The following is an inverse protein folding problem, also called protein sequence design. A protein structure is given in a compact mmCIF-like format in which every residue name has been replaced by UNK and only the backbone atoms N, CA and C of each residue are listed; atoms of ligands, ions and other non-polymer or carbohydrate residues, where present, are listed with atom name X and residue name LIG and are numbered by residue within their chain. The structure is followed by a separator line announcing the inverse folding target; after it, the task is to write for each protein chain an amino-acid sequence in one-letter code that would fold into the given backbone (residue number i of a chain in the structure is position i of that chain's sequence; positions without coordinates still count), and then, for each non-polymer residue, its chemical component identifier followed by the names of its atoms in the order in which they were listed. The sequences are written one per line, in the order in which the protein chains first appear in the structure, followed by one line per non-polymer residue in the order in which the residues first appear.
data_IF_698441984095
#
_entry.id   IF_698441984095
#
_cell.length_a   1.000
_cell.length_b   1.000
_cell.length_c   1.000
_cell.angle_alpha   90.00
_cell.angle_beta   90.00
_cell.angle_gamma   90.00
#
_symmetry.space_group_name_H-M   'P 1'
#
loop_
_entity.id
_entity.type
_entity.pdbx_description
1 polymer ?
#
# COMPACT_ATOMS: atom_id res chain seq x y z
N UNK A 1 3.80 4.80 -2.61
CA UNK A 1 4.80 4.94 -3.01
C UNK A 1 4.49 3.85 -3.77
N UNK A 2 5.28 3.61 -4.73
CA UNK A 2 5.66 2.42 -4.88
C UNK A 2 7.14 2.15 -4.92
N UNK A 3 6.92 0.83 -4.45
CA UNK A 3 8.29 0.18 -4.02
C UNK A 3 8.84 -1.27 -4.85
N UNK A 4 10.24 -1.01 -5.68
CA UNK A 4 10.37 -1.99 -6.27
C UNK A 4 11.09 -2.76 -5.44
N UNK A 5 10.85 -4.11 -5.64
CA UNK A 5 11.49 -5.26 -4.61
C UNK A 5 13.08 -5.75 -5.33
N UNK A 6 14.06 -6.17 -4.65
CA UNK A 6 14.68 -7.06 -5.19
C UNK A 6 16.17 -6.25 -5.86
N UNK A 7 15.84 -4.64 -6.08
CA UNK A 7 16.87 -4.10 -6.83
C UNK A 7 17.56 -3.10 -5.98
N UNK A 8 17.59 -3.08 -4.66
CA UNK A 8 17.80 -2.24 -3.28
C UNK A 8 19.56 -2.21 -3.57
N UNK A 9 20.36 -1.34 -4.55
CA UNK A 9 21.49 -1.14 -4.10
C UNK A 9 21.40 0.49 -4.78
N UNK A 10 21.75 1.48 -3.37
CA UNK A 10 21.78 2.48 -3.45
C UNK A 10 20.97 3.58 -2.05
N UNK A 11 21.09 4.77 -2.26
CA UNK A 11 19.90 4.95 -1.44
C UNK A 11 17.82 5.47 -1.82
N UNK A 12 17.65 5.48 -1.01
CA UNK A 12 16.45 5.41 -1.04
C UNK A 12 14.96 6.60 -2.55
N UNK A 13 16.56 7.20 -2.80
CA UNK A 13 16.10 8.37 -3.93
C UNK A 13 15.87 7.72 -5.05
N UNK A 14 17.01 6.06 -5.38
CA UNK A 14 17.21 5.50 -6.59
C UNK A 14 16.16 4.32 -6.92
N UNK A 15 14.89 4.16 -5.69
CA UNK A 15 14.03 3.32 -6.09
C UNK A 15 12.94 4.22 -5.21
N UNK A 16 12.94 4.79 -4.88
CA UNK A 16 11.27 5.64 -4.58
C UNK A 16 11.09 6.39 -4.97
N UNK A 17 9.57 6.42 -5.31
CA UNK A 17 9.08 7.43 -6.46
C UNK A 17 8.97 8.89 -5.35
N UNK A 18 8.76 10.19 -6.54
CA UNK A 18 8.74 11.59 -5.88
C UNK A 18 7.14 11.16 -5.63
N UNK A 19 6.76 11.32 -4.09
CA UNK A 19 5.31 11.70 -3.61
C UNK A 19 4.60 12.01 -3.90
N UNK A 20 4.72 12.99 -5.08
CA UNK A 20 4.37 14.53 -6.17
C UNK A 20 3.53 14.06 -7.15
N UNK A 21 4.08 13.26 -7.40
CA UNK A 21 3.87 12.70 -9.11
C UNK A 21 3.59 11.30 -9.52
N UNK A 22 1.82 11.42 -9.34
CA UNK A 22 1.40 9.82 -9.99
C UNK A 22 1.83 9.58 -11.18
N UNK A 23 2.22 10.27 -12.27
CA UNK A 23 2.25 10.04 -13.44
C UNK A 23 3.54 8.98 -13.68
N UNK A 24 4.61 9.32 -12.63
CA UNK A 24 5.55 8.42 -12.08
C UNK A 24 5.35 7.18 -11.83
N UNK A 25 4.55 7.01 -10.85
CA UNK A 25 4.23 5.24 -10.71
C UNK A 25 3.57 4.68 -12.51
N UNK A 26 2.91 5.14 -12.94
CA UNK A 26 2.78 4.47 -13.93
C UNK A 26 3.80 4.35 -14.71
N UNK A 27 4.87 5.38 -15.09
CA UNK A 27 5.95 4.89 -15.89
C UNK A 27 7.20 3.86 -15.09
N UNK A 28 6.96 3.82 -13.74
CA UNK A 28 8.28 3.02 -13.04
C UNK A 28 7.32 1.49 -13.00
N UNK A 29 6.24 1.47 -12.98
CA UNK A 29 5.69 0.12 -12.83
C UNK A 29 5.39 -0.72 -14.63
N UNK A 30 5.38 0.25 -15.30
CA UNK A 30 5.59 -0.33 -16.52
C UNK A 30 6.60 -0.83 -17.25
N UNK A 31 7.60 -0.14 -16.19
CA UNK A 31 9.28 -0.03 -16.93
C UNK A 31 9.07 -2.16 -15.33
N UNK A 32 8.54 -1.79 -14.65
CA UNK A 32 8.94 -3.47 -13.68
C UNK A 32 8.34 -4.25 -14.06
N UNK A 33 7.16 -4.08 -14.87
CA UNK A 33 6.79 -5.53 -15.80
C UNK A 33 7.49 -5.70 -16.70
N UNK A 34 8.33 -4.47 -17.64
CA UNK A 34 9.11 -4.81 -18.50
C UNK A 34 10.54 -5.70 -17.98
N UNK A 35 10.73 -5.11 -16.75
CA UNK A 35 11.91 -6.65 -16.50
C UNK A 35 11.64 -7.32 -15.63
N UNK A 36 9.96 -7.87 -15.83
CA UNK A 36 9.76 -9.33 -14.95
C UNK A 36 9.14 -9.11 -14.08
N UNK A 37 8.50 -7.95 -13.82
CA UNK A 37 8.20 -8.03 -12.33
C UNK A 37 6.56 -9.14 -12.56
N UNK A 38 6.49 -9.77 -11.58
CA UNK A 38 4.72 -10.48 -11.65
C UNK A 38 4.06 -9.84 -10.53
N UNK A 39 4.43 -9.13 -9.53
CA UNK A 39 3.57 -7.83 -8.46
C UNK A 39 3.95 -6.44 -8.20
N UNK A 40 3.27 -5.90 -7.83
CA UNK A 40 3.81 -4.70 -7.48
C UNK A 40 3.21 -4.21 -6.34
N UNK A 41 3.94 -3.33 -5.33
CA UNK A 41 3.78 -3.05 -3.97
C UNK A 41 3.60 -1.53 -3.98
N UNK A 42 2.24 -0.89 -3.41
CA UNK A 42 2.39 0.37 -3.57
C UNK A 42 2.45 0.60 -1.26
N UNK A 43 3.20 1.17 -0.85
CA UNK A 43 3.49 1.51 0.48
C UNK A 43 3.97 2.83 0.72
N UNK A 44 3.44 3.67 1.78
CA UNK A 44 2.82 3.08 2.59
C UNK A 44 1.57 3.07 2.10
N UNK A 45 0.31 2.17 2.75
CA UNK A 45 -1.15 1.88 1.63
C UNK A 45 -1.57 3.07 1.45
N UNK A 46 -2.12 3.72 2.76
CA UNK A 46 -3.25 4.37 3.27
C UNK A 46 -2.76 6.00 1.99
N UNK A 47 -1.94 6.12 2.26
CA UNK A 47 -1.34 7.82 1.63
C UNK A 47 -1.69 7.57 0.12
N UNK A 48 -1.16 6.76 -0.33
CA UNK A 48 -1.11 6.17 -1.64
C UNK A 48 -2.53 5.01 -2.42
N UNK A 49 -3.73 5.05 -1.95
CA UNK A 49 -4.37 4.53 -2.18
C UNK A 49 -5.17 5.28 -3.43
N UNK A 50 -4.71 6.08 -4.43
CA UNK A 50 -5.23 6.36 -5.22
C UNK A 50 -4.29 5.71 -6.57
N UNK A 51 -2.77 5.34 -5.70
CA UNK A 51 -2.16 4.95 -7.06
C UNK A 51 -2.10 3.43 -6.98
N UNK A 52 -2.40 2.64 -5.90
CA UNK A 52 -3.59 1.65 -6.12
C UNK A 52 -4.01 1.50 -6.86
N UNK A 53 -5.65 2.62 -7.01
CA UNK A 53 -6.53 2.26 -8.34
C UNK A 53 -5.73 2.65 -9.53
N UNK A 54 -4.98 3.52 -9.33
CA UNK A 54 -4.35 4.02 -10.70
C UNK A 54 -3.40 3.15 -11.70
N UNK A 55 -3.01 2.03 -10.85
CA UNK A 55 -1.80 0.97 -11.38
C UNK A 55 -3.21 0.13 -11.47
N UNK A 56 -4.09 -0.40 -10.34
CA UNK A 56 -4.73 -1.06 -11.29
C UNK A 56 -5.49 -0.82 -12.29
N UNK A 57 -6.27 0.14 -12.49
CA UNK A 57 -6.37 0.39 -13.95
C UNK A 57 -6.13 0.51 -15.11
N UNK A 58 -4.36 0.59 -15.02
CA UNK A 58 -4.32 0.69 -16.37
C UNK A 58 -2.92 -0.59 -16.57
N UNK A 59 -2.84 -1.38 -15.45
CA UNK A 59 -2.37 -2.27 -15.67
C UNK A 59 -2.84 -4.17 -15.36
N UNK A 60 -2.88 -4.86 -15.78
CA UNK A 60 -3.06 -6.42 -15.59
C UNK A 60 -1.71 -6.95 -14.98
N UNK A 61 -1.34 -6.73 -13.76
CA UNK A 61 -0.83 -7.18 -13.18
C UNK A 61 -1.06 -6.98 -11.41
N UNK A 62 -1.05 -8.02 -10.47
CA UNK A 62 -1.49 -8.07 -9.23
C UNK A 62 -0.45 -6.76 -8.33
N UNK A 63 -1.41 -6.19 -7.66
CA UNK A 63 -1.24 -5.01 -6.80
C UNK A 63 -1.41 -5.63 -5.26
N UNK A 64 -0.35 -5.17 -4.37
CA UNK A 64 -0.36 -5.06 -2.90
C UNK A 64 -0.32 -3.95 -2.26
N UNK A 65 -1.07 -4.19 -1.08
CA UNK A 65 -0.77 -2.53 -0.55
C UNK A 65 -0.05 -3.04 0.29
N UNK A 66 0.51 -2.30 0.97
CA UNK A 66 1.16 -2.34 2.45
C UNK A 66 1.14 -1.32 3.07
N UNK A 67 0.43 -1.58 4.39
CA UNK A 67 -0.32 -0.76 5.59
C UNK A 67 1.37 -1.16 6.67
N UNK A 68 2.13 -0.24 6.31
CA UNK A 68 3.05 -0.13 7.53
C UNK A 68 3.45 0.55 8.64
N UNK A 69 4.23 0.03 9.73
CA UNK A 69 4.48 0.35 10.86
C UNK A 69 3.71 1.45 11.18
N UNK A 70 3.91 2.30 10.67
CA UNK A 70 3.88 3.99 10.66
C UNK A 70 2.36 4.02 10.81
N UNK A 71 1.68 3.95 9.77
CA UNK A 71 0.39 3.80 9.56
C UNK A 71 -0.42 2.62 10.96
N UNK A 72 -0.05 1.58 11.27
CA UNK A 72 -0.06 0.56 12.26
C UNK A 72 -0.32 1.46 13.47
N UNK A 73 0.89 1.88 13.56
CA UNK A 73 0.83 3.05 14.97
C UNK A 73 0.15 3.78 14.49
N UNK A 74 0.02 4.93 14.42
CA UNK A 74 -1.02 5.53 14.07
C UNK A 74 -2.61 5.66 14.35
N UNK A 75 -2.99 4.53 13.41
CA UNK A 75 -4.14 3.77 14.32
C UNK A 75 -4.50 3.15 15.26
N UNK A 76 -3.34 2.64 15.71
CA UNK A 76 -3.27 2.12 17.13
C UNK A 76 -3.10 3.20 18.23
N UNK A 77 -2.72 4.09 17.71
CA UNK A 77 -2.47 5.64 19.46
C UNK A 77 -4.09 6.06 19.28
N UNK A 78 -4.55 6.13 17.45
CA UNK A 78 -5.39 6.80 18.08
C UNK A 78 -6.74 6.22 18.53
N UNK A 79 -6.69 4.79 18.31
CA UNK A 79 -7.93 4.15 19.17
C UNK A 79 -7.65 4.58 20.66
N UNK A 80 -6.31 3.73 20.75
CA UNK A 80 -5.77 3.99 22.23
C UNK A 80 -6.58 5.41 23.03
N UNK A 81 -6.25 6.27 22.49
CA UNK A 81 -6.60 7.98 22.83
C UNK A 81 -7.74 8.23 22.74
N UNK A 82 -8.96 7.37 22.36
CA UNK A 82 -10.01 7.59 21.85
C UNK A 82 -10.24 8.66 20.70
N UNK A 83 -9.54 8.79 19.75
CA UNK A 83 -9.67 9.75 18.81
C UNK A 83 -10.50 9.02 17.71
N UNK A 84 -10.56 7.96 17.00
CA UNK A 84 -10.91 7.11 16.34
C UNK A 84 -11.39 5.67 17.20
N UNK A 85 -12.43 5.27 16.77
CA UNK A 85 -13.21 3.93 17.26
C UNK A 85 -12.26 2.38 16.28
N UNK A 86 -12.62 1.34 16.29
CA UNK A 86 -11.98 0.23 16.27
C UNK A 86 -12.33 -0.21 14.65
N UNK A 87 -13.42 0.60 14.66
CA UNK A 87 -13.45 0.22 12.96
C UNK A 87 -13.13 1.08 12.05
N UNK A 88 -11.89 1.85 12.46
CA UNK A 88 -10.66 2.23 11.51
C UNK A 88 -9.83 1.42 11.06
N UNK A 89 -9.62 -0.04 11.62
CA UNK A 89 -9.03 -0.56 11.10
C UNK A 89 -9.72 -1.19 9.67
N UNK A 90 -10.77 -1.40 9.67
CA UNK A 90 -11.13 -2.14 9.49
C UNK A 90 -12.01 -1.50 7.65
N UNK A 91 -12.10 -0.60 8.32
CA UNK A 91 -12.62 0.37 7.03
C UNK A 91 -11.08 0.84 6.34
N UNK A 92 -9.83 0.89 6.98
CA UNK A 92 -8.58 1.29 6.38
C UNK A 92 -8.26 0.16 5.54
N UNK A 93 -8.57 -1.29 5.57
CA UNK A 93 -8.39 -2.64 5.15
C UNK A 93 -9.35 -2.81 4.03
N UNK A 94 -10.74 -2.25 4.20
CA UNK A 94 -11.73 -2.37 3.07
C UNK A 94 -11.34 -0.65 2.03
N UNK A 95 -10.82 -0.11 2.27
CA UNK A 95 -9.88 0.92 1.31
C UNK A 95 -9.18 0.43 0.66
N UNK A 96 -8.37 -0.25 0.85
CA UNK A 96 -7.31 -0.97 0.37
C UNK A 96 -8.22 -1.72 -1.07
N UNK A 97 -8.56 -2.49 -0.46
CA UNK A 97 -9.45 -3.62 -1.20
C UNK A 97 -10.29 -3.08 -2.36
N UNK A 98 -10.80 -1.65 -1.90
CA UNK A 98 -11.82 -1.55 -3.17
C UNK A 98 -11.15 -0.52 -3.84
N UNK A 99 -9.97 0.00 -3.37
CA UNK A 99 -9.18 0.35 -4.28
C UNK A 99 -8.67 -0.75 -5.57
N UNK A 100 -8.31 -1.56 -5.66
CA UNK A 100 -7.94 -2.55 -6.25
C UNK A 100 -6.88 -3.58 -5.99
N UNK A 101 -6.99 -3.30 -4.36
CA UNK A 101 -5.46 -4.41 -4.05
C UNK A 101 -5.42 -5.73 -3.99
N UNK A 102 -4.91 -6.49 -4.38
CA UNK A 102 -5.03 -8.18 -4.56
C UNK A 102 -4.49 -8.52 -3.54
N UNK A 103 -3.77 -7.91 -2.28
CA UNK A 103 -3.37 -8.39 -1.15
C UNK A 103 -2.79 -7.18 -0.40
N UNK A 104 -3.03 -7.85 0.71
CA UNK A 104 -3.10 -6.27 2.16
C UNK A 104 -1.57 -7.31 2.84
N UNK A 105 -0.86 -6.13 3.10
CA UNK A 105 0.17 -6.65 4.17
C UNK A 105 0.06 -5.76 5.70
N UNK A 106 -0.79 -6.11 6.67
CA UNK A 106 -0.81 -5.07 7.82
C UNK A 106 -0.43 -6.10 8.59
N UNK A 107 -0.05 -5.31 9.81
CA UNK A 107 0.21 -5.64 11.06
C UNK A 107 -0.72 -6.58 12.02
N UNK A 108 -2.34 -5.39 11.48
CA UNK A 108 -3.45 -6.25 11.96
C UNK A 108 -3.56 -7.78 11.50
N UNK A 109 -2.78 -8.02 10.36
CA UNK A 109 -3.36 -9.23 9.86
C UNK A 109 -3.89 -10.53 11.06
N UNK A 110 -2.65 -10.51 11.96
CA UNK A 110 -2.96 -11.44 12.98
C UNK A 110 -4.18 -11.10 13.71
N UNK A 111 -4.90 -10.29 14.02
CA UNK A 111 -6.20 -9.57 14.44
C UNK A 111 -7.03 -9.96 13.96
N UNK A 112 -7.40 -10.41 12.77
CA UNK A 112 -8.79 -9.84 11.46
C UNK A 112 -9.61 -10.97 12.46
N UNK A 113 -9.62 -11.78 13.17
CA UNK A 113 -10.61 -12.61 14.00
C UNK A 113 -11.41 -11.71 14.81
N UNK A 114 -10.69 -10.92 15.36
CA UNK A 114 -10.99 -9.76 16.05
C UNK A 114 -11.86 -8.40 15.68
N UNK A 115 -11.06 -8.07 14.72
CA UNK A 115 -11.49 -7.12 13.85
C UNK A 115 -12.81 -7.34 13.10
N UNK A 116 -13.12 -8.68 12.43
CA UNK A 116 -14.23 -8.70 11.82
C UNK A 116 -15.22 -9.47 12.92
N UNK A 117 -15.49 -9.74 14.02
CA UNK A 117 -16.39 -9.67 15.05
C UNK A 117 -17.41 -8.26 15.11
#
# INVERSE_FOLDING_TARGET
MLFRSGLLKGNKKNYQMDYKNSNEALREVALDIKEGADMVMVKPGLPYIDIIKLVKENFKIPVMAYQVSGEYSLLSNGIQKGLVDNNVVLESLIAFKRAGANAIVSYYADKLDEILK
#
